data_IF_328806967971
#
_entry.id   IF_328806967971
#
_cell.length_a   1.000
_cell.length_b   1.000
_cell.length_c   1.000
_cell.angle_alpha   90.00
_cell.angle_beta   90.00
_cell.angle_gamma   90.00
#
_symmetry.space_group_name_H-M   'P 1'
#
loop_
_entity.id
_entity.type
_entity.pdbx_description
1 polymer ?
#
# COMPACT_ATOMS: atom_id res chain seq x y z
N UNK A 1 -5.54 -11.00 20.37
CA UNK A 1 -5.65 -9.62 19.94
C UNK A 1 -5.23 -8.26 21.00
N UNK A 2 -4.09 -8.07 21.33
CA UNK A 2 -4.12 -6.59 22.22
C UNK A 2 -4.20 -5.49 21.25
N UNK A 3 -4.90 -4.95 22.05
CA UNK A 3 -5.33 -3.40 21.67
C UNK A 3 -4.22 -2.61 22.63
N UNK A 4 -3.77 -1.84 20.84
CA UNK A 4 -2.95 -0.75 21.41
C UNK A 4 -2.67 -0.51 22.91
N UNK A 5 -4.08 -0.52 23.47
CA UNK A 5 -4.26 0.71 24.85
C UNK A 5 -3.92 -0.70 25.89
N UNK A 6 -2.98 -1.57 25.67
CA UNK A 6 -2.93 -2.76 26.84
C UNK A 6 -1.41 -2.78 26.85
N UNK A 7 -0.30 -2.07 28.10
CA UNK A 7 0.64 -2.41 28.43
C UNK A 7 1.27 -4.13 27.70
N UNK A 8 2.13 -4.54 26.74
CA UNK A 8 2.16 -5.92 26.13
C UNK A 8 2.78 -6.86 28.19
N UNK A 9 3.71 -5.48 28.81
CA UNK A 9 4.19 -6.51 30.17
C UNK A 9 3.42 -6.80 31.44
N UNK A 10 1.92 -6.13 30.78
CA UNK A 10 0.72 -6.58 32.16
C UNK A 10 -0.06 -7.57 31.57
N UNK A 11 -0.10 -7.96 30.37
CA UNK A 11 -0.76 -9.27 30.06
C UNK A 11 0.09 -10.75 30.43
N UNK A 12 -0.68 -11.70 31.38
CA UNK A 12 0.06 -12.65 31.44
C UNK A 12 0.57 -13.73 30.64
N UNK A 13 1.21 -13.85 30.72
CA UNK A 13 2.16 -15.09 29.70
C UNK A 13 1.28 -16.30 29.77
N UNK A 14 0.82 -16.48 28.88
CA UNK A 14 0.57 -18.50 28.83
C UNK A 14 1.20 -19.07 28.20
N UNK A 15 2.69 -19.73 28.62
CA UNK A 15 3.13 -21.21 28.02
C UNK A 15 2.12 -22.18 27.48
N UNK A 16 2.85 -22.22 26.15
CA UNK A 16 2.04 -23.57 25.08
C UNK A 16 2.46 -24.62 25.31
N UNK A 17 2.45 -25.96 24.76
CA UNK A 17 3.05 -27.36 25.01
C UNK A 17 4.48 -27.13 24.79
N UNK A 18 5.09 -26.57 23.36
CA UNK A 18 6.21 -25.97 23.44
C UNK A 18 7.19 -25.72 24.70
N UNK A 19 6.45 -25.51 26.22
CA UNK A 19 7.55 -25.28 27.18
C UNK A 19 7.79 -26.28 28.12
N UNK A 20 6.82 -27.48 27.96
CA UNK A 20 6.80 -28.35 28.78
C UNK A 20 7.97 -29.41 27.83
N UNK A 21 7.91 -29.16 26.98
CA UNK A 21 8.96 -30.41 26.41
C UNK A 21 10.02 -30.18 26.65
N UNK A 22 11.04 -31.26 26.85
CA UNK A 22 12.49 -30.77 26.10
C UNK A 22 13.30 -31.20 24.81
N UNK A 23 13.06 -30.26 24.43
CA UNK A 23 12.84 -30.42 22.92
C UNK A 23 13.12 -28.56 22.03
N UNK A 24 13.98 -28.49 21.22
CA UNK A 24 13.91 -27.86 20.77
C UNK A 24 13.29 -27.02 19.87
N UNK A 25 12.72 -25.84 20.76
CA UNK A 25 11.19 -25.21 18.88
C UNK A 25 12.28 -23.84 18.69
N UNK A 26 11.29 -23.56 16.96
CA UNK A 26 10.93 -24.31 16.21
C UNK A 26 11.74 -25.36 16.05
N UNK A 27 11.10 -27.03 15.60
CA UNK A 27 11.64 -27.96 15.41
C UNK A 27 12.41 -27.92 14.19
N UNK A 28 11.68 -26.92 12.82
CA UNK A 28 12.25 -26.93 11.54
C UNK A 28 13.20 -25.27 11.61
N UNK A 29 14.27 -25.22 11.16
CA UNK A 29 15.02 -24.42 10.95
C UNK A 29 15.25 -24.06 9.57
N UNK A 30 14.74 -24.61 8.80
CA UNK A 30 14.40 -24.19 7.15
C UNK A 30 13.06 -24.80 6.85
N UNK A 31 11.85 -23.85 6.12
CA UNK A 31 10.98 -25.33 5.58
C UNK A 31 10.61 -24.17 4.62
N UNK A 32 9.23 -24.41 3.76
CA UNK A 32 8.94 -23.64 2.13
C UNK A 32 7.46 -23.53 2.69
N UNK A 33 6.98 -22.73 2.21
CA UNK A 33 5.37 -21.96 2.45
C UNK A 33 4.76 -22.30 0.98
N UNK A 34 3.65 -22.61 1.06
CA UNK A 34 2.98 -22.81 -0.51
C UNK A 34 3.45 -21.76 -1.49
N UNK A 35 3.42 -22.40 -2.90
CA UNK A 35 3.77 -21.69 -4.27
C UNK A 35 2.81 -20.89 -4.39
N UNK A 36 3.30 -19.34 -4.50
CA UNK A 36 2.64 -18.13 -4.97
C UNK A 36 2.32 -17.94 -6.46
N UNK A 37 1.32 -16.83 -6.74
CA UNK A 37 1.82 -16.38 -8.07
C UNK A 37 1.99 -14.74 -7.81
N UNK A 38 2.46 -14.35 -8.57
CA UNK A 38 2.97 -13.06 -8.63
C UNK A 38 2.92 -12.68 -10.45
N UNK A 39 1.41 -12.18 -11.02
CA UNK A 39 1.57 -11.80 -11.99
C UNK A 39 1.82 -12.91 -13.32
N UNK A 40 2.88 -13.01 -13.56
CA UNK A 40 3.54 -13.57 -14.80
C UNK A 40 4.79 -14.52 -14.06
N UNK A 41 4.82 -14.92 -12.92
CA UNK A 41 6.24 -15.13 -11.77
C UNK A 41 5.19 -16.10 -11.02
N UNK A 42 6.07 -17.78 -10.87
CA UNK A 42 5.22 -18.43 -9.54
C UNK A 42 6.31 -18.83 -8.97
N UNK A 43 6.18 -17.88 -7.70
CA UNK A 43 7.08 -17.61 -6.44
C UNK A 43 7.16 -19.01 -5.30
N UNK A 44 8.23 -18.78 -4.80
CA UNK A 44 8.28 -20.05 -3.53
C UNK A 44 9.22 -19.58 -2.15
N UNK A 45 8.35 -18.76 -1.48
CA UNK A 45 9.42 -18.48 -0.02
C UNK A 45 9.97 -19.79 0.54
N UNK A 46 11.34 -19.59 0.99
CA UNK A 46 11.78 -20.39 1.69
C UNK A 46 11.83 -19.45 3.26
N UNK A 47 11.63 -19.98 4.53
CA UNK A 47 11.44 -19.69 5.79
C UNK A 47 12.90 -19.70 6.20
N UNK A 48 13.62 -19.54 6.92
CA UNK A 48 14.88 -19.60 7.75
C UNK A 48 14.69 -19.47 9.45
N UNK A 49 14.45 -20.23 10.10
CA UNK A 49 14.75 -19.82 11.85
C UNK A 49 16.10 -20.50 12.61
N UNK A 50 16.77 -19.40 12.69
CA UNK A 50 18.58 -19.87 12.66
C UNK A 50 17.97 -20.08 13.98
N UNK A 51 17.17 -19.65 14.97
CA UNK A 51 17.29 -19.56 16.66
C UNK A 51 16.70 -20.54 16.92
N UNK A 52 16.84 -21.59 17.51
CA UNK A 52 15.55 -22.39 18.75
C UNK A 52 15.90 -22.23 20.04
N UNK A 53 14.69 -22.49 20.97
CA UNK A 53 15.09 -22.63 22.42
C UNK A 53 14.40 -23.79 23.07
N UNK A 54 15.17 -24.35 23.66
CA UNK A 54 14.67 -25.37 24.47
C UNK A 54 14.44 -25.13 26.16
N UNK A 55 13.26 -25.14 26.41
CA UNK A 55 12.96 -23.89 27.73
C UNK A 55 13.08 -25.29 28.68
N UNK A 56 13.32 -26.33 28.72
CA UNK A 56 13.90 -27.37 29.96
C UNK A 56 14.88 -27.16 30.00
N UNK A 57 15.87 -27.16 28.87
CA UNK A 57 17.58 -27.08 29.44
C UNK A 57 17.88 -25.68 29.80
N UNK A 58 16.37 -24.32 29.11
CA UNK A 58 16.65 -22.85 29.16
C UNK A 58 17.88 -22.53 28.18
N UNK A 59 18.24 -23.33 27.16
CA UNK A 59 19.54 -23.06 26.04
C UNK A 59 18.80 -22.01 24.99
N UNK A 60 19.42 -21.54 24.42
CA UNK A 60 19.53 -20.75 22.93
C UNK A 60 20.10 -21.91 22.22
N UNK A 61 19.81 -22.47 21.14
CA UNK A 61 20.92 -22.84 19.68
C UNK A 61 20.40 -21.81 18.55
N UNK A 62 21.62 -21.11 18.23
CA UNK A 62 21.54 -19.85 16.75
C UNK A 62 22.71 -20.95 16.06
N UNK A 63 22.34 -20.96 15.09
CA UNK A 63 22.65 -20.99 13.58
C UNK A 63 23.18 -20.34 13.12
N UNK A 64 24.92 -19.94 13.21
CA UNK A 64 25.31 -18.68 12.22
C UNK A 64 25.54 -19.18 11.22
N UNK A 65 25.64 -20.26 10.32
CA UNK A 65 25.58 -20.88 8.96
C UNK A 65 24.36 -21.99 8.96
N UNK A 66 23.66 -21.19 7.44
CA UNK A 66 22.78 -22.26 7.58
C UNK A 66 23.19 -22.01 5.57
N UNK A 67 23.16 -23.47 4.73
CA UNK A 67 22.90 -24.12 3.55
C UNK A 67 22.26 -25.00 3.12
N UNK A 68 21.07 -24.22 2.33
CA UNK A 68 20.33 -24.75 1.94
C UNK A 68 20.40 -24.79 0.42
N UNK A 69 20.47 -26.57 -0.11
CA UNK A 69 20.05 -26.79 -1.67
C UNK A 69 18.70 -26.93 -2.24
N UNK A 70 17.93 -26.24 -2.47
CA UNK A 70 16.57 -26.49 -3.24
C UNK A 70 16.93 -27.31 -4.52
N UNK A 71 16.36 -28.66 -4.94
CA UNK A 71 16.01 -29.01 -6.07
C UNK A 71 14.41 -29.48 -6.28
N UNK A 72 14.39 -29.46 -7.51
CA UNK A 72 13.21 -29.67 -8.26
C UNK A 72 12.88 -31.37 -8.30
N UNK A 73 11.69 -31.96 -7.27
CA UNK A 73 11.12 -32.36 -7.32
C UNK A 73 9.73 -33.22 -7.74
N UNK A 74 9.68 -32.48 -8.84
CA UNK A 74 8.45 -33.01 -9.70
C UNK A 74 7.35 -31.37 -9.77
N UNK A 75 6.27 -31.79 -9.88
CA UNK A 75 4.90 -30.60 -10.13
C UNK A 75 3.85 -30.56 -8.59
N UNK A 76 3.88 -29.37 -8.50
CA UNK A 76 2.75 -29.01 -7.74
C UNK A 76 1.24 -28.60 -8.10
N UNK A 77 0.50 -29.49 -7.57
CA UNK A 77 -1.18 -28.78 -7.94
C UNK A 77 -1.02 -27.43 -7.43
N UNK A 78 -0.41 -26.83 -6.24
CA UNK A 78 -0.55 -25.64 -5.50
C UNK A 78 -0.08 -24.61 -6.57
N UNK A 79 -1.03 -23.55 -6.18
CA UNK A 79 -0.77 -22.38 -7.35
C UNK A 79 -0.17 -22.81 -8.97
N UNK A 80 -1.08 -23.59 -9.37
CA UNK A 80 0.41 -23.59 -10.69
C UNK A 80 -0.26 -22.18 -12.08
N UNK A 81 0.74 -21.89 -12.46
CA UNK A 81 0.76 -20.84 -13.19
C UNK A 81 -0.02 -21.44 -14.94
N UNK A 82 -0.97 -21.42 -15.14
CA UNK A 82 -1.61 -22.19 -15.91
C UNK A 82 -1.88 -21.22 -16.87
N UNK A 83 -1.81 -19.94 -17.00
CA UNK A 83 -2.47 -18.80 -17.94
C UNK A 83 -0.60 -17.90 -17.75
N UNK A 84 -1.09 -17.01 -18.90
CA UNK A 84 -0.13 -15.68 -18.64
C UNK A 84 -0.84 -14.39 -19.66
N UNK A 85 -0.81 -13.50 -19.39
CA UNK A 85 -1.38 -12.22 -19.92
C UNK A 85 -0.63 -12.45 -20.96
N UNK A 86 -1.46 -12.17 -22.56
CA UNK A 86 -0.99 -12.26 -23.70
C UNK A 86 -0.21 -10.81 -24.17
N UNK A 87 -0.01 -9.84 -23.57
CA UNK A 87 0.87 -8.62 -23.65
C UNK A 87 1.90 -9.10 -22.27
N UNK A 88 3.05 -8.51 -22.91
CA UNK A 88 4.17 -8.61 -22.01
C UNK A 88 4.10 -7.78 -20.92
N UNK A 89 5.28 -8.22 -19.71
CA UNK A 89 5.24 -7.35 -18.38
C UNK A 89 5.02 -6.03 -18.66
N UNK A 90 4.56 -5.62 -17.40
CA UNK A 90 4.90 -4.23 -17.05
C UNK A 90 6.15 -3.91 -16.36
N UNK A 91 6.85 -2.66 -16.60
CA UNK A 91 8.26 -2.08 -15.79
C UNK A 91 8.34 -2.75 -14.54
N UNK A 92 6.97 -2.21 -13.95
CA UNK A 92 6.78 -2.13 -12.30
C UNK A 92 7.17 -3.40 -11.78
N UNK A 93 5.71 -4.67 -12.45
CA UNK A 93 6.44 -5.46 -12.06
C UNK A 93 7.91 -6.37 -12.50
N UNK A 94 8.39 -6.05 -13.51
CA UNK A 94 9.43 -6.73 -13.23
C UNK A 94 10.41 -6.06 -12.18
N UNK A 95 10.13 -4.17 -11.87
CA UNK A 95 11.29 -3.88 -10.93
C UNK A 95 10.75 -4.78 -9.77
N UNK A 96 9.54 -5.37 -9.49
CA UNK A 96 8.81 -6.05 -8.38
C UNK A 96 9.74 -7.45 -8.15
N UNK A 97 9.88 -8.08 -8.95
CA UNK A 97 10.07 -9.30 -9.22
C UNK A 97 11.57 -9.35 -9.16
N UNK A 98 12.17 -8.35 -9.76
CA UNK A 98 13.56 -8.44 -9.35
C UNK A 98 14.20 -8.32 -8.26
N UNK A 99 13.28 -7.32 -7.12
CA UNK A 99 13.54 -6.95 -5.74
C UNK A 99 13.31 -8.52 -5.00
N UNK A 100 12.08 -9.15 -5.02
CA UNK A 100 11.07 -10.02 -4.86
C UNK A 100 11.95 -12.03 -4.77
N UNK A 101 12.26 -12.14 -6.16
CA UNK A 101 12.99 -13.01 -6.51
C UNK A 101 14.25 -13.44 -6.18
N UNK A 102 15.13 -14.08 -5.66
CA UNK A 102 16.64 -14.14 -5.10
C UNK A 102 16.88 -14.98 -6.50
N UNK A 103 16.56 -15.11 -7.87
CA UNK A 103 16.66 -15.69 -9.02
C UNK A 103 16.16 -15.27 -10.32
N UNK A 104 15.60 -13.99 -9.80
CA UNK A 104 14.66 -13.26 -11.18
C UNK A 104 16.11 -12.86 -12.01
N UNK A 105 15.79 -13.17 -13.45
CA UNK A 105 17.12 -12.37 -14.19
C UNK A 105 15.81 -12.08 -15.13
N UNK A 106 16.21 -10.70 -15.72
CA UNK A 106 15.67 -9.91 -16.77
C UNK A 106 16.36 -10.75 -17.95
N UNK A 107 15.69 -11.66 -18.65
CA UNK A 107 16.53 -11.71 -19.57
C UNK A 107 16.55 -10.98 -21.20
N UNK A 108 16.04 -9.56 -20.78
CA UNK A 108 16.10 -8.68 -21.88
C UNK A 108 17.61 -8.56 -22.12
N UNK A 109 18.02 -8.88 -23.23
CA UNK A 109 19.05 -8.11 -23.78
C UNK A 109 19.27 -6.39 -23.89
N UNK A 110 18.26 -5.96 -23.86
CA UNK A 110 17.88 -4.51 -23.91
C UNK A 110 17.69 -4.16 -22.51
N UNK A 111 17.82 -2.62 -22.12
CA UNK A 111 17.05 -2.08 -21.26
C UNK A 111 15.87 -2.09 -21.68
N UNK A 112 14.79 -2.37 -22.12
CA UNK A 112 13.61 -2.02 -21.42
C UNK A 112 12.66 -0.93 -21.79
N UNK A 113 13.18 0.25 -22.83
CA UNK A 113 12.65 1.76 -22.35
C UNK A 113 11.26 1.40 -22.08
N UNK A 114 10.84 1.62 -20.70
CA UNK A 114 9.63 1.48 -19.62
C UNK A 114 8.80 2.37 -20.41
N UNK A 115 8.04 1.24 -21.09
CA UNK A 115 6.58 1.36 -21.27
C UNK A 115 6.10 1.03 -20.03
N UNK A 116 4.84 1.71 -19.68
CA UNK A 116 4.22 1.82 -18.26
C UNK A 116 2.90 0.97 -19.00
N UNK A 117 2.55 -0.26 -17.83
CA UNK A 117 1.18 -0.89 -18.35
C UNK A 117 0.03 -0.65 -18.59
N UNK A 118 -1.02 -0.81 -19.57
CA UNK A 118 -2.12 -0.80 -19.86
C UNK A 118 -2.61 -0.30 -18.40
N UNK A 119 -3.24 0.36 -18.56
CA UNK A 119 -4.70 1.49 -17.60
C UNK A 119 -6.37 0.96 -17.70
N UNK A 120 -6.78 0.47 -17.17
CA UNK A 120 -8.17 0.33 -17.14
C UNK A 120 -8.81 1.31 -16.12
N UNK A 121 -9.90 1.71 -16.87
CA UNK A 121 -10.76 2.84 -15.90
C UNK A 121 -12.14 1.82 -15.57
N UNK A 122 -12.71 1.97 -14.65
CA UNK A 122 -13.92 1.52 -14.52
C UNK A 122 -14.60 2.91 -13.61
N UNK A 123 -15.60 3.34 -14.73
CA UNK A 123 -16.31 4.63 -14.41
C UNK A 123 -17.83 4.57 -14.25
N UNK A 124 -18.26 5.32 -12.93
CA UNK A 124 -19.94 5.26 -13.26
C UNK A 124 -20.02 6.64 -14.12
N UNK A 125 -21.35 5.95 -14.96
CA UNK A 125 -21.34 6.63 -16.34
C UNK A 125 -21.43 8.22 -16.18
N UNK A 126 -22.39 8.88 -15.01
CA UNK A 126 -22.37 10.18 -15.09
C UNK A 126 -21.20 11.22 -15.17
N UNK A 127 -19.75 10.19 -14.61
CA UNK A 127 -18.76 11.19 -14.65
C UNK A 127 -17.76 10.63 -15.54
N UNK A 128 -18.16 9.75 -16.76
CA UNK A 128 -17.69 9.52 -17.85
C UNK A 128 -17.01 10.75 -18.49
N UNK A 129 -18.09 11.75 -18.71
CA UNK A 129 -17.59 13.10 -19.75
C UNK A 129 -16.82 13.68 -18.85
N UNK A 130 -16.54 13.90 -17.14
CA UNK A 130 -15.74 14.83 -16.70
C UNK A 130 -14.10 13.55 -16.56
N UNK A 131 -14.26 12.51 -16.65
CA UNK A 131 -13.17 11.81 -16.75
C UNK A 131 -11.87 11.76 -18.55
N UNK A 132 -12.74 12.10 -19.36
CA UNK A 132 -11.98 12.11 -21.01
C UNK A 132 -10.62 13.25 -20.66
N UNK A 133 -10.39 13.79 -20.56
CA UNK A 133 -9.04 14.94 -19.72
C UNK A 133 -8.04 14.00 -19.45
N UNK A 134 -8.60 13.20 -18.23
CA UNK A 134 -7.50 11.98 -17.86
C UNK A 134 -7.13 11.17 -18.15
N UNK A 135 -8.01 10.68 -19.12
CA UNK A 135 -7.96 9.49 -20.17
C UNK A 135 -6.89 9.85 -21.75
N UNK A 136 -7.33 11.12 -22.12
CA UNK A 136 -6.52 12.01 -22.80
C UNK A 136 -5.39 11.92 -22.32
N UNK A 137 -4.83 12.53 -21.36
CA UNK A 137 -3.75 12.70 -20.89
C UNK A 137 -3.14 11.44 -20.16
N UNK A 138 -3.59 9.96 -20.05
CA UNK A 138 -2.81 9.17 -19.78
C UNK A 138 -2.25 8.64 -20.93
N UNK A 139 -3.16 8.68 -21.70
CA UNK A 139 -3.23 8.05 -23.35
C UNK A 139 -1.54 8.92 -24.01
N UNK A 140 -1.67 10.29 -23.69
CA UNK A 140 -0.66 11.08 -24.32
C UNK A 140 0.79 11.03 -23.86
N UNK A 141 0.24 10.86 -22.17
CA UNK A 141 2.24 10.42 -21.40
C UNK A 141 2.63 9.11 -21.61
N UNK A 142 1.66 8.16 -22.64
CA UNK A 142 2.29 6.59 -23.13
C UNK A 142 1.74 5.62 -22.25
N UNK A 143 0.75 5.55 -21.39
CA UNK A 143 0.15 4.63 -20.55
C UNK A 143 -1.30 4.47 -21.54
N UNK A 144 -1.50 2.92 -22.65
CA UNK A 144 -2.72 3.06 -23.42
C UNK A 144 -3.56 2.57 -22.02
N UNK A 145 -4.83 3.46 -21.85
CA UNK A 145 -5.96 3.85 -21.17
C UNK A 145 -7.31 3.73 -21.62
N UNK A 146 -8.09 2.45 -21.48
CA UNK A 146 -9.12 2.64 -21.59
C UNK A 146 -10.47 2.45 -20.74
N UNK A 147 -11.53 3.19 -21.03
CA UNK A 147 -12.47 3.53 -19.94
C UNK A 147 -13.50 3.10 -20.47
N UNK A 148 -14.87 2.44 -19.43
CA UNK A 148 -15.78 1.58 -19.62
C UNK A 148 -16.71 1.79 -18.46
N UNK A 149 -18.10 1.92 -18.50
CA UNK A 149 -19.63 2.16 -17.94
C UNK A 149 -19.49 1.07 -16.50
N UNK A 150 -19.42 1.26 -15.76
CA UNK A 150 -19.69 0.25 -14.46
C UNK A 150 -20.99 -0.97 -14.85
N UNK A 151 -21.89 0.71 -15.72
CA UNK A 151 -23.10 -0.45 -15.77
C UNK A 151 -23.47 -1.43 -16.70
N UNK A 152 -21.97 -1.03 -17.49
CA UNK A 152 -22.21 -1.88 -19.22
C UNK A 152 -21.41 -3.79 -18.06
N UNK A 153 -20.64 -3.48 -16.97
CA UNK A 153 -20.33 -4.12 -16.16
C UNK A 153 -20.98 -5.58 -15.37
N UNK A 154 -21.72 -4.62 -14.40
CA UNK A 154 -22.81 -4.55 -13.43
C UNK A 154 -21.94 -4.80 -11.78
N UNK A 155 -22.28 -5.83 -10.84
CA UNK A 155 -22.06 -5.55 -9.76
C UNK A 155 -20.48 -6.36 -9.01
N UNK A 156 -20.21 -6.28 -8.18
CA UNK A 156 -18.65 -6.42 -7.66
C UNK A 156 -18.41 -7.88 -8.55
N UNK A 157 -18.93 -9.08 -8.76
CA UNK A 157 -18.42 -10.15 -9.27
C UNK A 157 -18.37 -10.07 -10.39
N UNK A 158 -18.90 -9.89 -11.03
CA UNK A 158 -18.87 -9.13 -12.53
C UNK A 158 -17.78 -7.88 -13.22
N UNK A 159 -17.76 -7.20 -11.89
CA UNK A 159 -16.41 -6.27 -11.99
C UNK A 159 -14.97 -7.24 -12.13
N UNK A 160 -15.27 -7.70 -10.90
CA UNK A 160 -13.44 -9.11 -10.76
C UNK A 160 -13.49 -9.86 -12.10
N UNK A 161 -14.67 -10.43 -12.30
CA UNK A 161 -14.40 -11.24 -13.92
C UNK A 161 -14.14 -10.69 -15.17
N UNK A 162 -14.48 -9.18 -15.62
CA UNK A 162 -14.24 -8.50 -16.25
C UNK A 162 -12.22 -7.51 -16.09
N UNK A 163 -12.56 -7.76 -14.86
CA UNK A 163 -10.73 -7.19 -14.51
C UNK A 163 -9.65 -8.10 -15.12
N UNK A 164 -10.26 -9.48 -14.17
CA UNK A 164 -9.43 -11.10 -14.39
C UNK A 164 -9.59 -10.62 -16.68
N UNK A 165 -10.43 -11.02 -17.05
CA UNK A 165 -10.60 -11.21 -18.75
C UNK A 165 -9.46 -9.60 -19.35
N UNK A 166 -9.46 -8.54 -18.77
CA UNK A 166 -8.96 -7.64 -19.47
C UNK A 166 -7.59 -8.14 -18.85
N UNK A 167 -7.63 -8.66 -17.80
CA UNK A 167 -5.87 -8.96 -17.24
C UNK A 167 -5.35 -9.77 -18.61
N UNK A 168 -5.67 -10.99 -18.69
CA UNK A 168 -5.49 -11.69 -19.47
C UNK A 168 -4.83 -11.97 -20.83
N UNK A 169 -6.49 -10.87 -21.13
CA UNK A 169 -6.76 -10.60 -22.82
C UNK A 169 -5.68 -9.61 -23.15
N UNK A 170 -5.98 -8.39 -22.37
CA UNK A 170 -4.91 -7.03 -22.64
C UNK A 170 -3.56 -6.75 -22.10
N UNK A 171 -3.29 -7.18 -20.69
CA UNK A 171 -2.46 -7.47 -20.16
C UNK A 171 -2.27 -5.69 -19.30
N UNK A 172 -3.52 -5.79 -18.67
CA UNK A 172 -3.44 -4.58 -17.74
C UNK A 172 -2.92 -4.20 -16.70
N UNK A 173 -1.94 -3.33 -16.15
CA UNK A 173 -1.17 -3.20 -15.05
C UNK A 173 -1.70 -2.38 -13.72
N UNK A 174 -2.67 -1.64 -14.11
CA UNK A 174 -3.58 -0.09 -13.45
C UNK A 174 -4.80 -1.07 -13.72
N UNK A 175 -5.65 -0.34 -12.52
CA UNK A 175 -7.14 -0.25 -12.53
C UNK A 175 -7.16 1.03 -11.51
N UNK A 176 -8.02 1.54 -12.15
CA UNK A 176 -8.70 3.22 -11.81
C UNK A 176 -10.35 2.85 -11.52
N UNK A 177 -11.14 3.02 -10.63
CA UNK A 177 -12.18 3.00 -10.13
C UNK A 177 -12.35 4.66 -9.83
N UNK A 178 -13.87 4.69 -10.56
CA UNK A 178 -14.11 6.21 -10.78
C UNK A 178 -15.75 6.16 -10.35
N UNK A 179 -15.88 6.72 -8.89
CA UNK A 179 -16.87 6.49 -8.15
C UNK A 179 -16.84 5.83 -6.73
N UNK A 180 -18.10 6.71 -5.52
CA UNK A 180 -18.07 6.07 -4.65
C UNK A 180 -18.93 4.69 -4.04
N UNK A 181 -18.62 4.30 -3.30
CA UNK A 181 -19.01 3.07 -3.35
C UNK A 181 -20.74 2.33 -3.27
N UNK A 182 -21.39 3.33 -3.79
CA UNK A 182 -22.95 3.04 -4.51
C UNK A 182 -23.29 3.76 -5.75
N UNK A 183 -21.87 3.52 -6.54
CA UNK A 183 -21.30 4.37 -8.03
C UNK A 183 -21.10 2.90 -8.00
N UNK A 184 -19.43 2.56 -7.62
CA UNK A 184 -18.50 1.31 -7.88
C UNK A 184 -18.19 0.21 -6.63
N UNK A 185 -19.62 -0.67 -6.96
CA UNK A 185 -18.65 -1.55 -6.02
C UNK A 185 -17.95 -2.12 -5.36
N UNK A 186 -17.43 -2.39 -4.01
CA UNK A 186 -16.41 -3.39 -3.85
C UNK A 186 -16.41 -4.03 -3.37
N UNK A 187 -15.56 -5.57 -3.67
CA UNK A 187 -16.35 -6.75 -2.61
C UNK A 187 -15.81 -6.56 -1.17
N UNK A 188 -16.33 -7.51 -0.47
CA UNK A 188 -16.93 -7.41 0.61
C UNK A 188 -15.89 -8.47 1.50
N UNK A 189 -15.22 -8.38 2.72
CA UNK A 189 -14.81 -9.63 3.30
C UNK A 189 -15.10 -8.97 4.73
N UNK A 190 -15.40 -10.17 5.47
CA UNK A 190 -15.09 -10.15 6.95
C UNK A 190 -14.14 -10.03 8.05
N UNK A 191 -13.98 -8.44 8.30
CA UNK A 191 -12.64 -8.60 9.47
C UNK A 191 -12.39 -9.38 10.43
N UNK A 192 -13.30 -10.39 10.51
CA UNK A 192 -12.93 -10.91 12.19
C UNK A 192 -14.09 -10.49 12.92
N UNK A 193 -13.84 -9.01 13.46
CA UNK A 193 -14.06 -8.24 14.25
C UNK A 193 -16.01 -8.40 14.30
N UNK A 194 -16.51 -8.77 12.73
CA UNK A 194 -18.30 -8.58 12.61
C UNK A 194 -18.41 -7.69 10.97
N UNK A 195 -17.59 -6.60 11.08
CA UNK A 195 -17.41 -6.00 10.02
C UNK A 195 -17.52 -6.55 8.27
N UNK A 196 -18.08 -6.17 7.69
CA UNK A 196 -18.10 -6.65 6.17
C UNK A 196 -17.27 -5.27 4.97
N UNK A 197 -16.08 -5.01 5.37
CA UNK A 197 -15.31 -3.86 4.79
C UNK A 197 -14.96 -3.91 3.24
N UNK A 198 -15.08 -2.58 2.73
CA UNK A 198 -14.60 -2.89 1.31
C UNK A 198 -13.41 -3.31 1.20
N UNK A 199 -12.46 -3.89 -0.08
CA UNK A 199 -11.36 -4.68 -0.09
C UNK A 199 -11.08 -4.53 -1.85
N UNK A 200 -10.61 -3.26 -1.84
CA UNK A 200 -10.67 -2.92 -3.17
C UNK A 200 -9.64 -3.91 -4.09
N UNK A 201 -8.50 -4.13 -3.24
CA UNK A 201 -7.42 -4.20 -3.91
C UNK A 201 -7.46 -6.00 -4.13
N UNK A 202 -8.55 -6.54 -3.72
CA UNK A 202 -8.96 -7.98 -3.98
C UNK A 202 -9.34 -7.88 -5.41
N UNK A 203 -9.98 -7.24 -6.19
CA UNK A 203 -9.56 -6.67 -7.68
C UNK A 203 -7.97 -7.22 -8.24
N UNK A 204 -7.52 -7.20 -7.65
CA UNK A 204 -6.35 -7.42 -8.22
C UNK A 204 -5.60 -8.93 -7.89
N UNK A 205 -6.28 -9.52 -7.35
CA UNK A 205 -6.20 -11.19 -7.18
C UNK A 205 -6.46 -11.67 -8.80
N UNK A 206 -5.90 -11.66 -9.44
CA UNK A 206 -6.63 -12.51 -10.48
C UNK A 206 -5.73 -13.75 -11.43
N UNK A 207 -4.86 -13.73 -10.47
CA UNK A 207 -3.88 -15.20 -10.69
C UNK A 207 -3.59 -15.93 -9.62
N UNK A 208 -3.84 -17.60 -9.14
CA UNK A 208 -3.69 -18.16 -8.26
C UNK A 208 -4.86 -18.21 -7.22
N UNK A 209 -4.33 -18.67 -6.27
CA UNK A 209 -5.41 -18.32 -4.97
C UNK A 209 -4.69 -17.64 -3.27
N UNK A 210 -3.82 -16.78 -3.49
CA UNK A 210 -3.39 -16.03 -2.96
C UNK A 210 -3.12 -14.68 -2.69
N UNK A 211 -2.89 -14.03 -1.96
CA UNK A 211 -2.92 -12.89 -1.77
C UNK A 211 -1.91 -11.83 -2.55
N UNK A 212 -1.36 -11.80 -3.31
CA UNK A 212 -0.04 -11.47 -4.15
C UNK A 212 -0.96 -10.87 -5.65
N UNK A 213 -1.36 -9.58 -5.01
CA UNK A 213 -1.85 -8.88 -6.72
C UNK A 213 -1.03 -8.67 -7.85
N UNK A 214 -2.17 -8.92 -8.79
CA UNK A 214 -1.42 -8.80 -10.26
C UNK A 214 -1.69 -7.94 -10.90
N UNK A 215 -2.31 -7.00 -10.02
CA UNK A 215 -2.64 -5.01 -10.89
C UNK A 215 -2.99 -4.44 -10.12
N UNK A 216 -2.66 -2.90 -9.68
CA UNK A 216 -2.39 -2.15 -8.92
C UNK A 216 -3.68 -1.49 -8.90
N UNK A 217 -4.29 -1.56 -8.24
CA UNK A 217 -5.69 -0.98 -8.06
C UNK A 217 -5.18 0.75 -6.97
N UNK A 218 -6.16 1.51 -7.79
CA UNK A 218 -6.81 2.60 -7.44
C UNK A 218 -8.00 3.52 -7.20
N UNK A 219 -8.56 4.25 -6.51
CA UNK A 219 -9.77 4.67 -6.65
C UNK A 219 -10.40 6.16 -6.38
N UNK A 220 -10.79 6.90 -7.06
CA UNK A 220 -11.09 8.18 -7.14
C UNK A 220 -12.41 8.07 -6.63
N UNK A 221 -13.04 7.73 -5.63
CA UNK A 221 -14.00 8.32 -4.54
C UNK A 221 -14.46 9.14 -4.81
N UNK A 222 -15.31 9.26 -5.40
CA UNK A 222 -16.46 10.66 -6.04
C UNK A 222 -17.97 9.88 -5.81
N UNK A 223 -18.49 11.12 -5.29
CA UNK A 223 -20.26 10.86 -5.07
C UNK A 223 -20.72 11.95 -6.03
N UNK A 224 -19.88 13.31 -6.77
CA UNK A 224 -20.41 14.05 -8.04
C UNK A 224 -19.06 14.24 -8.38
N UNK A 225 -19.67 14.72 -10.32
CA UNK A 225 -18.69 15.04 -11.19
C UNK A 225 -17.56 16.45 -10.48
N UNK A 226 -17.82 17.32 -9.73
CA UNK A 226 -17.35 18.34 -9.10
C UNK A 226 -16.12 17.43 -7.86
N UNK A 227 -16.31 16.38 -7.21
CA UNK A 227 -15.32 15.55 -6.86
C UNK A 227 -14.18 14.97 -7.95
N UNK A 228 -15.12 14.69 -9.05
CA UNK A 228 -13.58 13.82 -10.21
C UNK A 228 -13.25 14.91 -10.62
N UNK A 229 -13.71 15.85 -10.76
CA UNK A 229 -13.03 17.08 -11.98
C UNK A 229 -12.08 17.85 -10.82
N UNK A 230 -12.17 17.55 -9.55
CA UNK A 230 -10.92 17.89 -8.41
C UNK A 230 -10.06 17.31 -8.38
N UNK A 231 -9.69 15.48 -8.31
CA UNK A 231 -9.22 14.96 -8.47
C UNK A 231 -8.58 14.58 -9.63
N UNK A 232 -9.06 15.10 -10.65
CA UNK A 232 -8.16 15.00 -12.36
C UNK A 232 -7.62 16.02 -12.63
N UNK A 233 -8.08 17.19 -12.07
CA UNK A 233 -7.28 18.75 -12.48
C UNK A 233 -6.14 18.55 -11.38
N UNK A 234 -5.58 18.42 -10.26
CA UNK A 234 -5.14 17.73 -9.29
C UNK A 234 -3.76 17.02 -10.01
N UNK A 235 -4.28 15.76 -10.24
CA UNK A 235 -3.61 14.57 -11.19
C UNK A 235 -2.69 15.37 -12.53
N UNK A 236 -3.43 16.06 -13.08
CA UNK A 236 -2.81 16.66 -14.64
C UNK A 236 -2.57 17.41 -14.42
N UNK A 237 -2.51 18.61 -13.42
CA UNK A 237 -1.66 19.23 -12.69
C UNK A 237 0.21 19.04 -12.41
N UNK A 238 -0.04 17.84 -11.53
CA UNK A 238 1.17 17.70 -10.56
C UNK A 238 2.19 17.12 -11.37
N UNK A 239 1.22 15.85 -12.82
CA UNK A 239 2.22 15.21 -13.56
C UNK A 239 2.14 16.02 -14.70
N UNK A 240 1.74 16.75 -15.09
CA UNK A 240 1.94 17.43 -16.44
C UNK A 240 2.19 18.89 -16.23
N UNK A 241 2.75 19.36 -15.14
CA UNK A 241 3.14 20.76 -15.43
C UNK A 241 4.19 20.72 -13.94
N UNK A 242 5.36 20.07 -13.60
CA UNK A 242 6.06 20.19 -12.39
C UNK A 242 6.77 21.52 -12.54
N UNK A 243 6.91 22.02 -11.24
CA UNK A 243 7.61 22.86 -11.23
C UNK A 243 9.35 22.66 -11.02
N UNK A 244 10.13 22.34 -11.36
CA UNK A 244 11.50 21.98 -11.14
C UNK A 244 12.29 22.43 -9.86
N UNK A 245 12.03 23.78 -9.86
CA UNK A 245 12.33 24.78 -9.28
C UNK A 245 11.63 24.69 -7.82
N UNK A 246 10.72 24.05 -7.28
CA UNK A 246 9.83 24.43 -5.96
C UNK A 246 10.57 23.48 -5.11
N UNK A 247 11.17 23.99 -4.02
CA UNK A 247 11.50 23.17 -2.85
C UNK A 247 10.95 22.04 -2.13
N UNK A 248 9.56 22.69 -2.02
CA UNK A 248 8.33 21.32 -1.02
C UNK A 248 8.58 19.97 -1.77
N UNK A 249 9.14 19.69 -2.80
CA UNK A 249 9.41 18.33 -3.61
C UNK A 249 10.60 17.41 -2.62
N UNK A 250 11.33 18.27 -1.70
CA UNK A 250 11.97 18.13 -1.61
C UNK A 250 11.89 17.60 0.66
N UNK A 251 10.41 18.41 0.95
CA UNK A 251 10.47 18.23 2.00
C UNK A 251 9.29 16.97 2.52
N UNK A 252 9.18 16.63 3.25
CA UNK A 252 8.52 15.14 4.23
C UNK A 252 7.87 16.06 5.23
N UNK A 253 6.82 15.22 6.21
CA UNK A 253 6.33 15.01 7.37
C UNK A 253 6.11 13.75 8.01
N UNK A 254 6.51 13.74 9.04
CA UNK A 254 6.09 12.80 9.95
C UNK A 254 5.34 12.61 11.61
N UNK A 255 4.38 12.01 11.64
CA UNK A 255 2.97 12.37 11.90
C UNK A 255 3.14 10.91 12.90
N UNK A 256 3.36 10.87 14.74
CA UNK A 256 3.65 9.79 14.95
C UNK A 256 2.56 9.41 16.53
N UNK A 257 2.45 9.11 16.82
CA UNK A 257 1.78 8.40 18.56
C UNK A 257 3.45 8.37 19.27
N UNK A 258 3.32 8.26 20.48
CA UNK A 258 4.53 7.80 21.32
C UNK A 258 4.21 6.13 21.90
N UNK A 259 3.36 5.29 21.21
CA UNK A 259 3.04 4.20 21.61
C UNK A 259 3.96 3.49 20.61
N UNK A 260 3.63 2.02 21.67
CA UNK A 260 4.69 0.85 21.09
C UNK A 260 4.71 -0.25 22.00
N UNK A 261 5.80 -1.34 21.77
CA UNK A 261 5.96 -1.21 21.00
C UNK A 261 5.73 -2.31 19.28
N UNK A 262 6.33 -1.51 18.08
CA UNK A 262 5.53 -2.11 16.84
C UNK A 262 6.32 -3.07 16.23
N UNK A 263 6.82 -2.72 15.03
CA UNK A 263 8.15 -3.79 14.11
C UNK A 263 8.91 -3.56 14.43
N UNK A 264 9.84 -4.35 14.61
CA UNK A 264 11.17 -4.02 15.05
C UNK A 264 11.54 -4.15 16.61
N UNK A 265 10.69 -3.44 17.36
CA UNK A 265 10.04 -3.38 18.44
C UNK A 265 10.19 -1.91 18.69
N UNK A 266 10.29 -1.00 18.07
CA UNK A 266 10.15 0.43 17.89
C UNK A 266 8.83 0.48 18.61
N UNK A 267 9.05 2.25 18.85
CA UNK A 267 7.68 2.87 19.10
C UNK A 267 7.28 3.88 17.81
N UNK A 268 6.05 4.30 17.30
CA UNK A 268 5.51 4.65 16.46
C UNK A 268 6.61 6.08 15.96
N UNK A 269 6.64 6.88 16.96
CA UNK A 269 7.95 8.10 16.15
C UNK A 269 9.71 7.39 16.17
N UNK A 270 9.83 6.14 16.80
CA UNK A 270 10.81 5.66 16.35
C UNK A 270 11.04 5.29 15.26
N UNK A 271 9.72 4.53 14.71
CA UNK A 271 9.76 4.13 13.21
C UNK A 271 9.87 5.35 12.53
N UNK A 272 9.10 6.30 12.73
CA UNK A 272 9.20 7.44 11.73
C UNK A 272 10.49 8.11 11.77
N UNK A 273 11.44 8.34 13.18
CA UNK A 273 12.81 8.95 12.84
C UNK A 273 13.82 7.92 12.18
N UNK A 274 13.56 6.75 11.86
CA UNK A 274 14.49 5.67 10.71
C UNK A 274 13.78 6.08 9.53
N UNK A 275 12.52 6.16 9.64
CA UNK A 275 12.27 6.54 7.79
C UNK A 275 12.53 7.94 7.18
N UNK A 276 12.81 9.04 8.61
CA UNK A 276 13.43 10.04 8.09
C UNK A 276 14.39 10.02 8.22
N UNK A 277 15.34 9.45 8.47
CA UNK A 277 16.73 9.71 8.43
C UNK A 277 17.21 8.87 7.18
N UNK A 278 16.71 7.84 6.45
CA UNK A 278 16.39 7.86 5.03
C UNK A 278 16.17 8.24 4.00
N UNK A 279 15.26 9.52 4.60
CA UNK A 279 14.62 10.40 3.72
C UNK A 279 15.70 11.20 3.83
N UNK A 280 16.27 12.30 5.00
CA UNK A 280 17.33 12.95 4.39
C UNK A 280 18.68 12.63 3.94
N UNK A 281 19.11 11.17 4.08
CA UNK A 281 20.02 10.50 3.50
C UNK A 281 19.92 10.70 2.10
N UNK A 282 18.76 10.86 1.48
CA UNK A 282 18.98 10.49 -0.15
C UNK A 282 18.94 12.13 -0.74
N UNK A 283 17.50 12.47 -0.76
CA UNK A 283 17.74 14.08 -1.29
C UNK A 283 16.81 14.75 -0.88
N UNK A 284 15.59 14.77 0.48
CA UNK A 284 14.74 15.38 1.35
C UNK A 284 16.16 16.13 2.19
N UNK A 285 16.15 17.77 2.42
CA UNK A 285 16.20 18.42 2.56
C UNK A 285 15.55 18.65 4.28
N UNK A 286 14.32 18.57 4.60
CA UNK A 286 13.69 18.42 5.56
C UNK A 286 12.68 17.73 5.97
N UNK A 287 12.34 17.10 7.09
CA UNK A 287 11.16 15.71 7.62
C UNK A 287 10.94 16.70 8.63
N UNK A 288 9.81 16.75 8.95
CA UNK A 288 8.85 16.90 9.85
C UNK A 288 8.93 15.96 11.25
N UNK A 289 8.94 16.29 12.61
CA UNK A 289 8.83 15.16 13.76
C UNK A 289 7.63 16.30 14.21
N UNK A 290 6.38 15.83 13.93
CA UNK A 290 5.55 16.08 14.72
C UNK A 290 4.71 15.05 15.49
N UNK A 291 5.48 14.70 16.70
CA UNK A 291 5.02 13.48 17.16
C UNK A 291 4.39 13.68 18.60
N UNK A 292 3.48 12.42 19.10
CA UNK A 292 3.09 12.64 20.58
C UNK A 292 4.01 13.07 21.86
N UNK A 293 3.90 13.85 22.29
CA UNK A 293 2.60 14.38 23.18
C UNK A 293 3.10 16.14 22.79
N UNK A 294 3.80 16.19 21.99
CA UNK A 294 4.26 18.01 21.90
C UNK A 294 3.85 18.38 20.33
N UNK A 295 3.54 17.22 19.62
CA UNK A 295 2.77 17.60 18.22
C UNK A 295 1.36 18.02 18.48
N UNK A 296 1.03 19.30 17.34
CA UNK A 296 -0.04 19.95 17.40
C UNK A 296 -1.09 19.64 15.43
N UNK A 297 -2.42 20.23 15.85
CA UNK A 297 -3.25 20.24 14.17
C UNK A 297 -1.98 21.46 13.42
N UNK A 298 -1.90 22.73 14.29
CA UNK A 298 -1.32 23.86 13.90
C UNK A 298 -0.25 23.64 13.25
N UNK A 299 0.85 23.08 13.79
CA UNK A 299 2.19 22.37 13.49
C UNK A 299 1.57 21.39 12.05
N UNK A 300 1.23 20.39 11.80
CA UNK A 300 0.87 19.92 10.56
C UNK A 300 0.27 20.51 9.44
N UNK A 301 -1.07 22.00 9.84
CA UNK A 301 -1.80 22.47 8.58
C UNK A 301 -1.02 23.32 8.51
N UNK A 302 0.43 23.97 9.09
CA UNK A 302 1.43 24.65 8.98
C UNK A 302 2.59 24.06 7.71
N UNK A 303 3.08 22.86 8.17
CA UNK A 303 3.90 22.32 7.47
C UNK A 303 3.22 21.67 6.56
N UNK A 304 1.95 21.21 5.97
CA UNK A 304 1.40 21.08 4.73
C UNK A 304 0.87 21.87 3.83
N UNK A 305 0.27 23.41 4.40
CA UNK A 305 0.47 24.75 3.72
C UNK A 305 1.52 25.11 3.47
N UNK A 306 2.67 24.95 3.70
CA UNK A 306 4.33 25.25 3.24
C UNK A 306 4.29 24.43 2.20
N UNK A 307 3.74 23.12 1.74
CA UNK A 307 4.06 22.18 0.94
C UNK A 307 5.23 21.01 1.30
N UNK A 308 4.85 19.92 1.89
CA UNK A 308 5.25 18.84 1.65
C UNK A 308 5.06 17.53 0.64
N UNK A 309 6.01 17.03 0.10
CA UNK A 309 5.96 15.77 -0.82
C UNK A 309 5.34 14.38 -0.59
N UNK A 310 5.90 14.11 0.95
CA UNK A 310 5.19 13.07 1.48
C UNK A 310 4.67 13.38 3.09
N UNK A 311 3.51 12.25 3.17
CA UNK A 311 3.73 12.36 5.05
C UNK A 311 3.55 10.80 5.02
N UNK A 312 4.28 10.70 6.32
CA UNK A 312 4.40 9.68 6.96
C UNK A 312 3.55 9.74 8.48
N UNK A 313 2.41 8.75 8.49
CA UNK A 313 1.45 8.64 9.92
C UNK A 313 1.82 7.32 10.03
N UNK A 314 1.99 7.12 11.63
CA UNK A 314 1.87 5.70 12.24
C UNK A 314 1.11 6.55 13.79
N UNK A 315 -0.10 5.55 13.96
CA UNK A 315 -0.53 5.88 15.07
C UNK A 315 -1.99 5.03 15.34
N UNK A 316 -3.04 6.11 16.11
CA UNK A 316 -4.37 5.77 16.09
C UNK A 316 -5.50 6.54 14.93
N UNK A 317 -6.12 5.88 14.26
CA UNK A 317 -6.84 6.40 13.26
C UNK A 317 -8.47 6.20 13.80
N UNK A 318 -9.42 6.86 13.01
CA UNK A 318 -11.17 6.97 12.69
C UNK A 318 -11.38 7.09 11.71
N UNK A 319 -12.28 6.83 11.41
CA UNK A 319 -13.24 7.24 9.67
C UNK A 319 -12.83 8.49 9.09
N UNK A 320 -12.81 9.53 9.96
CA UNK A 320 -12.89 10.89 9.93
C UNK A 320 -11.24 11.31 10.51
N UNK A 321 -10.30 11.32 10.96
CA UNK A 321 -8.85 11.56 11.53
C UNK A 321 -7.89 10.66 11.77
N UNK A 322 -7.09 11.15 12.08
CA UNK A 322 -5.94 10.81 12.59
C UNK A 322 -5.94 11.03 14.43
N UNK A 323 -5.40 10.28 14.98
CA UNK A 323 -5.63 10.70 16.61
C UNK A 323 -4.24 11.42 17.74
N UNK A 324 -3.41 11.13 16.90
CA UNK A 324 -2.04 10.90 17.64
C UNK A 324 -1.09 12.03 16.54
N UNK A 325 0.15 12.70 17.39
CA UNK A 325 1.18 13.31 16.53
C UNK A 325 0.60 14.81 16.29
N UNK A 326 -0.28 14.42 14.99
CA UNK A 326 -0.90 15.46 14.42
C UNK A 326 -2.62 15.15 13.98
N UNK A 327 -3.02 15.48 15.22
CA UNK A 327 -4.60 15.10 15.03
C UNK A 327 -5.86 15.54 13.90
N UNK A 328 -5.14 15.84 12.86
CA UNK A 328 -6.15 16.58 11.64
C UNK A 328 -7.46 15.59 11.86
N UNK A 329 -8.52 16.45 11.46
CA UNK A 329 -10.03 15.70 11.03
C UNK A 329 -10.13 16.01 9.38
N UNK A 330 -11.32 15.81 9.30
CA UNK A 330 -11.92 16.34 7.81
C UNK A 330 -12.04 18.15 7.90
N UNK A 331 -12.29 18.14 8.81
CA UNK A 331 -12.27 19.83 9.03
C UNK A 331 -11.24 20.71 8.72
N UNK A 332 -10.17 19.95 9.10
CA UNK A 332 -8.55 20.74 9.17
C UNK A 332 -8.18 20.48 7.71
N UNK A 333 -8.46 19.36 7.15
CA UNK A 333 -8.03 18.76 5.77
C UNK A 333 -8.62 19.99 4.70
N UNK A 334 -9.92 20.03 4.82
CA UNK A 334 -10.47 20.97 4.21
C UNK A 334 -10.24 22.40 4.36
N UNK A 335 -9.67 23.17 5.53
CA UNK A 335 -9.09 24.22 5.27
C UNK A 335 -7.93 24.48 5.19
N UNK A 336 -7.33 23.47 4.51
CA UNK A 336 -5.93 23.53 3.80
C UNK A 336 -5.91 24.43 2.77
N UNK A 337 -4.89 25.23 2.60
CA UNK A 337 -4.20 25.59 1.33
C UNK A 337 -3.34 25.51 0.60
N UNK A 338 -2.87 24.32 0.42
CA UNK A 338 -1.69 23.59 0.13
C UNK A 338 -1.99 23.69 -2.04
N UNK A 339 -2.76 24.30 -2.63
CA UNK A 339 -2.80 24.24 -3.92
C UNK A 339 -1.18 24.28 -4.70
N UNK A 340 -1.01 23.06 -5.15
CA UNK A 340 0.33 23.42 -6.07
C UNK A 340 1.35 22.36 -5.34
N UNK A 341 0.54 21.99 -3.86
CA UNK A 341 1.60 21.40 -3.48
C UNK A 341 1.10 19.96 -2.92
N UNK A 342 0.43 19.10 -3.36
CA UNK A 342 -0.31 18.03 -3.03
C UNK A 342 1.04 16.99 -2.98
N UNK A 343 1.45 16.05 -1.14
CA UNK A 343 1.77 15.44 -0.52
C UNK A 343 1.23 14.02 -1.39
N UNK A 344 1.94 12.96 -1.40
CA UNK A 344 1.30 11.23 -0.92
C UNK A 344 1.41 10.97 0.17
N UNK A 345 0.67 10.40 0.75
CA UNK A 345 0.17 9.49 2.00
C UNK A 345 -0.05 8.59 2.36
N UNK A 346 1.28 7.67 3.13
CA UNK A 346 1.14 6.42 4.05
C UNK A 346 0.38 6.22 4.97
N UNK A 347 -0.23 5.98 5.61
CA UNK A 347 -1.38 6.12 6.76
C UNK A 347 -1.26 4.59 7.50
N UNK A 348 -0.51 4.36 8.57
CA UNK A 348 -0.98 3.07 9.27
C UNK A 348 -1.58 3.53 10.57
N UNK A 349 -2.78 3.81 10.15
CA UNK A 349 -3.92 3.72 11.19
C UNK A 349 -5.05 3.10 10.32
N UNK A 350 -6.48 2.47 12.08
CA UNK A 350 -7.42 2.35 11.86
C UNK A 350 -8.12 2.96 11.19
N UNK A 351 -9.33 2.40 9.77
CA UNK A 351 -10.22 2.81 9.49
C UNK A 351 -10.21 4.22 8.53
N UNK A 352 -9.28 4.83 8.07
CA UNK A 352 -9.02 6.08 7.93
C UNK A 352 -9.67 6.25 6.32
N UNK A 353 -9.71 4.79 5.36
CA UNK A 353 -10.27 4.39 4.43
C UNK A 353 -11.45 3.83 3.82
N UNK A 354 -12.39 3.93 5.14
CA UNK A 354 -13.56 2.76 5.56
C UNK A 354 -14.73 4.05 4.67
N UNK A 355 -14.48 3.48 3.25
CA UNK A 355 -15.03 5.03 2.46
C UNK A 355 -16.59 4.18 2.24
N UNK A 356 -17.12 3.44 2.65
CA UNK A 356 -18.54 2.25 2.55
C UNK A 356 -19.64 3.25 3.94
N UNK A 357 -19.01 4.21 4.35
CA UNK A 357 -19.77 4.88 5.86
C UNK A 357 -19.58 5.99 5.89
N UNK A 358 -20.34 6.64 5.04
CA UNK A 358 -20.23 8.10 4.78
C UNK A 358 -18.75 7.99 3.98
N UNK A 359 -18.82 9.84 3.97
CA UNK A 359 -17.07 10.49 3.49
C UNK A 359 -16.17 10.31 4.93
N UNK A 360 -15.11 9.29 4.83
CA UNK A 360 -14.01 9.13 5.31
C UNK A 360 -12.63 9.81 4.89
N UNK A 361 -12.14 9.73 5.95
CA UNK A 361 -10.71 10.86 5.67
C UNK A 361 -9.79 10.64 4.33
N UNK A 362 -9.51 9.35 3.96
CA UNK A 362 -8.78 8.93 2.85
C UNK A 362 -9.73 10.20 1.61
N UNK A 363 -11.20 9.88 1.55
CA UNK A 363 -11.61 10.95 0.50
C UNK A 363 -11.72 11.94 0.69
N UNK A 364 -11.85 12.70 2.04
CA UNK A 364 -11.45 14.52 2.35
C UNK A 364 -10.51 14.72 2.06
N UNK A 365 -9.07 13.90 1.69
CA UNK A 365 -7.58 14.55 1.48
C UNK A 365 -7.69 14.41 -0.43
N UNK A 366 -8.76 13.68 -1.04
CA UNK A 366 -8.68 13.58 -2.13
C UNK A 366 -10.13 14.41 -2.77
N UNK A 367 -10.84 15.10 -1.97
CA UNK A 367 -12.01 15.27 -2.05
C UNK A 367 -12.05 17.24 -1.86
N UNK A 368 -10.75 17.67 -1.06
CA UNK A 368 -10.33 18.77 -0.78
C UNK A 368 -10.27 19.72 -1.87
N UNK A 369 -11.02 21.25 -1.45
CA UNK A 369 -10.48 22.35 -2.31
C UNK A 369 -10.53 23.56 -1.60
N UNK A 370 -10.00 24.53 -1.77
CA UNK A 370 -9.68 25.74 -1.36
C UNK A 370 -11.13 26.36 -1.51
N UNK A 371 -10.96 27.85 -1.66
CA UNK A 371 -11.97 29.06 -1.46
C UNK A 371 -12.55 29.30 -2.49
N UNK A 372 -11.91 29.08 -3.84
CA UNK A 372 -12.05 28.98 -4.96
C UNK A 372 -12.54 28.03 -6.06
N UNK A 373 -12.56 26.90 -4.84
CA UNK A 373 -12.64 25.50 -5.43
C UNK A 373 -11.62 25.15 -6.31
N UNK A 374 -10.20 25.76 -6.39
CA UNK A 374 -8.62 25.06 -6.33
C UNK A 374 -8.73 23.87 -5.74
N UNK A 375 -7.91 22.59 -6.38
CA UNK A 375 -7.91 21.45 -5.14
C UNK A 375 -6.80 21.69 -4.58
N UNK A 376 -7.32 20.93 -2.55
CA UNK A 376 -5.82 20.94 -2.22
C UNK A 376 -5.66 19.99 -1.46
N UNK A 377 -4.99 19.23 -0.51
CA UNK A 377 -4.80 18.10 -0.11
C UNK A 377 -4.01 17.14 -0.23
N UNK A 378 -4.15 16.09 -0.95
CA UNK A 378 -3.12 14.91 -1.41
C UNK A 378 -3.02 14.84 -2.33
N UNK A 379 -2.55 14.09 -3.33
CA UNK A 379 -2.39 13.22 -4.61
C UNK A 379 -2.59 12.28 -4.38
N UNK A 380 -2.60 11.25 -3.35
CA UNK A 380 -3.03 9.93 -3.60
C UNK A 380 -2.87 9.43 -2.11
N UNK A 381 -3.43 8.47 -1.55
CA UNK A 381 -3.21 8.02 -0.14
C UNK A 381 -3.52 7.15 -0.12
N UNK A 382 -2.70 6.25 0.79
CA UNK A 382 -2.70 4.11 1.60
C UNK A 382 -3.17 4.40 2.79
N UNK A 383 -4.60 4.31 2.79
CA UNK A 383 -5.31 3.74 3.95
C UNK A 383 -6.30 2.94 4.21
N UNK A 384 -6.49 2.13 5.30
CA UNK A 384 -7.05 0.98 6.06
C UNK A 384 -8.60 0.99 5.55
N UNK A 385 -9.08 0.15 5.17
CA UNK A 385 -10.81 0.11 5.46
C UNK A 385 -11.12 -0.41 6.87
N UNK A 386 -10.19 -1.80 7.56
CA UNK A 386 -10.45 -1.89 8.62
C UNK A 386 -9.43 -1.48 9.89
N UNK A 387 -10.05 -2.10 11.12
CA UNK A 387 -9.23 -1.43 12.22
C UNK A 387 -8.01 -2.60 11.55
N UNK A 388 -6.86 -1.71 11.14
CA UNK A 388 -5.54 -1.74 11.16
C UNK A 388 -4.34 -2.57 12.12
N UNK A 389 -3.67 -3.59 12.10
CA UNK A 389 -3.06 -4.89 13.18
C UNK A 389 -1.63 -3.60 13.44
N UNK A 390 -0.54 -3.72 14.03
CA UNK A 390 -0.13 -2.45 14.54
C UNK A 390 1.52 -2.75 13.38
N UNK A 391 2.23 -4.00 13.42
CA UNK A 391 3.65 -4.57 13.04
C UNK A 391 3.53 -4.62 11.72
N UNK A 392 2.51 -5.25 11.44
CA UNK A 392 2.74 -5.40 10.03
C UNK A 392 2.62 -3.98 8.58
N UNK A 393 1.62 -3.76 9.24
CA UNK A 393 1.75 -2.40 8.04
C UNK A 393 2.71 -1.27 8.21
N UNK A 394 3.56 -1.45 9.33
CA UNK A 394 4.94 -0.44 9.95
C UNK A 394 5.87 -1.39 8.47
N UNK A 395 6.53 -2.54 9.16
CA UNK A 395 7.05 -3.25 8.10
C UNK A 395 6.71 -2.45 6.73
N UNK A 396 5.60 -2.82 6.12
CA UNK A 396 5.17 -2.68 5.10
C UNK A 396 5.49 -0.78 4.53
N UNK A 397 5.71 -0.03 5.81
CA UNK A 397 6.24 1.54 5.50
C UNK A 397 6.68 1.44 5.52
N UNK A 398 7.99 0.82 6.25
CA UNK A 398 9.46 0.86 5.87
C UNK A 398 9.70 0.25 4.37
N UNK A 399 9.18 -0.38 3.92
CA UNK A 399 9.65 -1.10 2.68
C UNK A 399 9.78 0.01 1.43
N UNK A 400 8.19 0.82 1.39
CA UNK A 400 7.60 1.74 0.57
C UNK A 400 8.74 2.80 0.55
N UNK A 401 8.88 2.98 1.72
CA UNK A 401 10.23 4.34 1.82
C UNK A 401 11.41 4.05 1.57
N UNK A 402 11.87 2.64 1.85
CA UNK A 402 13.45 2.20 1.96
C UNK A 402 13.51 2.20 0.32
N UNK A 403 12.54 2.06 -0.50
CA UNK A 403 12.82 2.17 -2.00
C UNK A 403 12.55 3.31 -2.70
N UNK A 404 11.53 4.12 -1.86
CA UNK A 404 11.52 5.45 -2.45
C UNK A 404 13.08 5.92 -2.56
N UNK A 405 13.81 5.94 -1.33
CA UNK A 405 15.01 6.47 -1.38
C UNK A 405 16.17 5.56 -2.02
N UNK A 406 15.77 4.82 -3.23
CA UNK A 406 16.45 3.89 -3.36
C UNK A 406 17.54 2.90 -3.45
N UNK A 407 17.24 2.57 -1.57
CA UNK A 407 17.94 1.62 -0.90
C UNK A 407 18.30 0.16 -1.75
N UNK A 408 17.81 0.21 -2.97
CA UNK A 408 17.99 -1.08 -3.84
C UNK A 408 18.32 -0.56 -5.52
N UNK A 409 19.79 -1.13 -5.81
CA UNK A 409 20.05 -0.89 -6.82
C UNK A 409 19.27 -1.23 -7.97
N UNK A 410 18.16 -2.63 -7.76
CA UNK A 410 18.04 -2.76 -8.97
C UNK A 410 16.02 -2.87 -8.66
N UNK A 411 16.19 -1.67 -7.87
CA UNK A 411 14.11 -1.63 -7.42
C UNK A 411 13.91 -0.29 -7.84
N UNK A 412 13.72 0.66 -8.54
CA UNK A 412 13.81 1.98 -8.49
C UNK A 412 12.58 1.74 -9.19
N UNK A 413 11.46 2.31 -7.97
CA UNK A 413 9.85 2.77 -8.54
C UNK A 413 9.85 4.28 -8.43
N UNK A 414 8.75 4.71 -9.70
CA UNK A 414 8.41 5.55 -9.67
C UNK A 414 7.12 5.96 -9.91
N UNK A 415 6.26 5.19 -9.65
CA UNK A 415 4.61 5.57 -9.44
C UNK A 415 4.29 5.49 -7.74
N UNK A 416 3.48 5.96 -7.10
CA UNK A 416 2.71 5.36 -5.92
C UNK A 416 2.44 4.54 -5.53
N UNK A 417 1.77 3.71 -6.57
CA UNK A 417 0.98 2.37 -6.84
C UNK A 417 2.31 1.16 -6.64
N UNK A 418 3.56 1.83 -7.66
CA UNK A 418 4.45 0.59 -7.29
C UNK A 418 5.07 0.57 -5.96
N UNK A 419 5.77 1.81 -5.50
CA UNK A 419 5.75 2.06 -3.99
C UNK A 419 5.29 1.80 -3.28
N UNK A 420 3.80 1.53 -2.95
CA UNK A 420 3.09 1.00 -2.20
C UNK A 420 2.40 -0.92 -2.51
N UNK A 421 2.53 -0.97 -3.62
CA UNK A 421 2.70 -2.69 -3.65
C UNK A 421 3.81 -3.28 -3.03
N UNK A 422 5.17 -2.82 -3.50
CA UNK A 422 6.08 -3.37 -3.09
C UNK A 422 5.96 -3.66 -1.41
N UNK A 423 5.60 -2.37 -0.70
CA UNK A 423 5.59 -2.65 0.80
C UNK A 423 4.65 -3.48 1.44
N UNK A 424 3.13 -3.65 0.89
CA UNK A 424 2.32 -4.50 1.21
C UNK A 424 2.73 -5.58 0.75
N UNK A 425 3.58 -6.62 -0.10
CA UNK A 425 4.13 -7.26 -0.72
C UNK A 425 4.85 -8.10 0.53
N UNK A 426 6.04 -7.41 1.06
CA UNK A 426 7.52 -7.41 1.48
C UNK A 426 6.14 -7.41 3.04
N UNK A 427 5.52 -6.50 3.38
CA UNK A 427 4.88 -6.93 4.68
C UNK A 427 3.99 -8.71 4.61
N UNK A 428 3.41 -9.36 3.61
CA UNK A 428 2.93 -10.13 3.47
C UNK A 428 4.10 -11.61 3.84
N UNK A 429 5.40 -11.04 2.50
CA UNK A 429 6.48 -12.15 3.01
C UNK A 429 7.04 -11.97 4.78
N UNK A 430 6.82 -11.10 5.20
CA UNK A 430 7.17 -10.72 6.53
C UNK A 430 6.78 -11.52 7.67
N UNK A 431 5.37 -11.29 7.38
CA UNK A 431 4.38 -11.26 8.98
C UNK A 431 3.13 -12.32 8.37
N UNK A 432 3.76 -13.07 7.20
CA UNK A 432 2.45 -14.17 6.68
C UNK A 432 0.89 -14.04 6.71
N UNK A 433 0.16 -14.91 7.00
CA UNK A 433 -0.93 -14.74 7.12
C UNK A 433 -1.86 -13.23 7.74
N UNK A 434 -0.91 -12.64 8.62
CA UNK A 434 -1.78 -11.53 9.07
C UNK A 434 -0.96 -10.38 8.55
N UNK A 435 -0.44 -10.72 7.21
CA UNK A 435 0.25 -9.43 6.52
C UNK A 435 -0.41 -9.60 5.33
N UNK A 436 -0.93 -10.98 4.87
CA UNK A 436 -2.03 -10.85 4.06
C UNK A 436 -3.44 -10.20 4.27
N UNK A 437 -3.74 -10.74 5.34
CA UNK A 437 -4.81 -9.81 5.07
C UNK A 437 -5.03 -8.61 5.44
N UNK A 438 -4.14 -7.87 5.67
CA UNK A 438 -3.57 -6.22 5.77
C UNK A 438 -3.65 -6.06 3.72
N UNK A 439 -3.27 -6.50 3.24
CA UNK A 439 -3.26 -6.42 2.01
C UNK A 439 -5.08 -6.23 1.10
N UNK A 440 -5.85 -6.85 1.74
CA UNK A 440 -7.05 -6.91 1.18
C UNK A 440 -7.66 -5.26 1.85
N UNK A 441 -7.45 -4.90 3.00
CA UNK A 441 -8.01 -3.28 3.48
C UNK A 441 -7.08 -2.45 2.67
N UNK A 442 -5.78 -2.84 2.71
CA UNK A 442 -5.11 -1.34 2.76
C UNK A 442 -5.44 -0.76 1.09
N UNK A 443 -5.98 0.39 1.17
CA UNK A 443 -6.53 0.70 -0.33
C UNK A 443 -5.77 1.94 -0.52
N UNK A 444 -5.34 1.86 -1.97
CA UNK A 444 -4.77 3.14 -2.35
C UNK A 444 -6.12 3.96 -2.99
N UNK A 445 -6.29 5.63 -2.65
CA UNK A 445 -7.41 6.44 -2.86
C UNK A 445 -6.27 7.45 -3.69
N UNK A 446 -6.55 7.32 -4.91
CA UNK A 446 -5.35 8.26 -6.20
C UNK A 446 -5.39 7.29 -7.78
N UNK A 447 -4.35 8.06 -8.23
CA UNK A 447 -3.86 7.03 -9.58
C UNK A 447 -2.41 6.91 -9.31
#
# INVERSE_FOLDING_TARGET
NLTRNINPASVPYTFGQAYETDEFYPQDIVFMRNPYIMRTVRGQAIVFQPIQYNPIQRTLRVYTHIKVNIQQNGMSQINPLTRRPAKGGSREFENIYAEHFLNYSTNSRYELLGEEGPMLVVCYGEFMESMQPFVEWKNYKGIPTEMVDVADIGGSDEIEAFVETKYYDDGIAFVLFVGDIDQIPSPRYSDGAGSNSPADPSYGFVAGSDYYPEIIIGRFSAEDTSHVETMINRTIEYEMDPDPTADWYKKGSGFASDQGPGDDGELDYEHLDNIRDDLLGFTYVEVDQIYDPSGTVEDGEVALNEGRSIVNYTGHGSNGSWGNGCPLNQTDVNGLVNMGMYPFIWSVACVNGEFHIGTCFAETWLRATGTNGVPTGAIAVLMSTVNQSWSPPMDGQDEMNDILVESYENNIKRTYGGLSMNGVMHMADSYGTAGEEEILYWTIFGD
#
